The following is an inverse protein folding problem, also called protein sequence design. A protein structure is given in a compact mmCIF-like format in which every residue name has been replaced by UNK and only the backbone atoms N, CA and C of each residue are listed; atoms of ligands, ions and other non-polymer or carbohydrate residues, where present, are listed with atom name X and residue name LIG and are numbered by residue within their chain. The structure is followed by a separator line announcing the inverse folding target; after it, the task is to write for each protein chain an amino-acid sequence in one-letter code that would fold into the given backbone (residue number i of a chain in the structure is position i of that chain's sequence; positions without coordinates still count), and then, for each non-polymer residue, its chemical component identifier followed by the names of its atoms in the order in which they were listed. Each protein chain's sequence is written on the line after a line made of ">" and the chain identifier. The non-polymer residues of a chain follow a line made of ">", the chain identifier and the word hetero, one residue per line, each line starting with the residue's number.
data_IF_902601376404
#
_entry.id   IF_902601376404
#
_cell.length_a   1.000
_cell.length_b   1.000
_cell.length_c   1.000
_cell.angle_alpha   90.00
_cell.angle_beta   90.00
_cell.angle_gamma   90.00
#
_symmetry.space_group_name_H-M   'P 1'
#
loop_
_entity.id
_entity.type
_entity.pdbx_description
1 polymer ?
#
# COMPACT_ATOMS: atom_id res chain seq x y z
N UNK A 1 -14.71 -12.20 2.18
CA UNK A 1 -13.49 -11.24 1.95
C UNK A 1 -12.38 -11.84 1.76
N UNK A 2 -11.59 -12.08 0.34
CA UNK A 2 -10.31 -12.11 0.71
C UNK A 2 -9.62 -11.98 1.80
N UNK A 3 -9.19 -13.71 2.52
CA UNK A 3 -8.63 -13.21 4.05
C UNK A 3 -6.95 -13.02 3.98
N UNK A 4 -6.99 -11.36 3.04
CA UNK A 4 -5.51 -10.75 3.06
C UNK A 4 -4.71 -10.78 4.62
N UNK A 5 -3.54 -11.07 4.57
CA UNK A 5 -2.21 -10.42 5.26
C UNK A 5 -2.53 -9.27 5.82
N UNK A 6 -2.63 -8.41 5.31
CA UNK A 6 -2.21 -6.91 5.83
C UNK A 6 -3.33 -6.53 7.13
N UNK A 7 -2.97 -6.12 8.06
CA UNK A 7 -3.85 -5.49 9.44
C UNK A 7 -4.80 -4.14 8.79
N UNK A 8 -4.36 -3.53 7.87
CA UNK A 8 -4.92 -2.24 6.76
C UNK A 8 -5.54 -2.83 5.89
N UNK A 9 -6.69 -2.14 5.55
CA UNK A 9 -8.00 -1.94 4.83
C UNK A 9 -7.45 -0.64 3.92
N UNK A 10 -7.16 -1.01 2.80
CA UNK A 10 -7.04 -0.24 1.69
C UNK A 10 -7.85 0.06 0.44
N UNK A 11 -8.74 1.42 0.30
CA UNK A 11 -9.64 1.31 -1.23
C UNK A 11 -8.31 1.19 -2.10
N UNK A 12 -8.37 0.07 -2.93
CA UNK A 12 -7.70 -0.07 -4.58
C UNK A 12 -6.70 -0.84 -4.29
N UNK A 13 -6.89 -1.83 -2.93
CA UNK A 13 -5.72 -2.74 -2.50
C UNK A 13 -5.79 -3.81 -3.60
N UNK A 14 -4.25 -3.68 -3.90
CA UNK A 14 -4.36 -4.46 -5.35
C UNK A 14 -4.27 -6.20 -5.28
N UNK A 15 -4.92 -6.63 -3.86
CA UNK A 15 -4.54 -8.15 -3.77
C UNK A 15 -5.26 -8.84 -4.75
N UNK A 16 -6.78 -8.07 -5.89
CA UNK A 16 -6.65 -8.73 -6.89
C UNK A 16 -5.50 -8.85 -8.31
N UNK A 17 -4.37 -8.07 -7.82
CA UNK A 17 -3.80 -8.70 -8.40
C UNK A 17 -3.08 -10.00 -8.38
N UNK A 18 -3.00 -10.50 -7.14
CA UNK A 18 -1.84 -11.32 -6.72
C UNK A 18 -2.07 -12.11 -7.41
N UNK A 19 -2.90 -13.16 -8.39
CA UNK A 19 -2.45 -14.00 -9.91
C UNK A 19 -1.64 -13.84 -10.71
N UNK A 20 -2.52 -12.32 -10.89
CA UNK A 20 -1.53 -11.60 -12.36
C UNK A 20 -0.01 -11.98 -11.88
N UNK A 21 0.16 -11.19 -10.69
CA UNK A 21 2.16 -10.48 -10.43
C UNK A 21 2.67 -11.75 -10.30
N UNK A 22 1.96 -12.71 -9.69
CA UNK A 22 2.58 -14.09 -9.33
C UNK A 22 2.98 -14.67 -11.14
N UNK A 23 2.05 -14.91 -11.92
CA UNK A 23 2.49 -15.59 -13.26
C UNK A 23 3.12 -14.50 -14.07
N UNK A 24 2.86 -13.31 -13.51
CA UNK A 24 4.11 -12.34 -14.46
C UNK A 24 5.25 -12.81 -13.61
N UNK A 25 5.89 -12.61 -12.39
CA UNK A 25 7.12 -13.23 -12.07
C UNK A 25 7.68 -14.08 -12.29
N UNK A 26 6.70 -15.19 -12.45
CA UNK A 26 6.85 -16.83 -12.85
C UNK A 26 7.25 -16.78 -14.34
N UNK A 27 6.82 -15.93 -15.37
CA UNK A 27 7.10 -15.71 -16.73
C UNK A 27 7.93 -15.18 -16.84
N UNK A 28 8.25 -14.34 -16.04
CA UNK A 28 9.80 -13.41 -16.08
C UNK A 28 11.19 -14.33 -15.92
N UNK A 29 11.23 -15.40 -15.46
CA UNK A 29 12.01 -15.87 -14.68
C UNK A 29 12.50 -15.17 -13.58
N UNK A 30 11.52 -14.57 -12.85
CA UNK A 30 11.64 -14.16 -11.25
C UNK A 30 11.51 -14.44 -10.05
N UNK A 31 11.20 -15.75 -10.00
CA UNK A 31 10.72 -16.33 -8.32
C UNK A 31 11.93 -16.11 -7.99
N UNK A 32 11.55 -16.33 -6.69
CA UNK A 32 12.72 -15.52 -5.40
C UNK A 32 13.84 -14.10 -6.19
N UNK A 33 12.54 -13.94 -6.43
CA UNK A 33 13.93 -12.40 -6.84
C UNK A 33 13.25 -11.47 -5.61
N UNK A 34 14.05 -10.05 -5.54
CA UNK A 34 13.51 -9.18 -4.42
C UNK A 34 12.19 -8.35 -5.07
N UNK A 35 11.00 -8.35 -4.51
CA UNK A 35 9.81 -7.53 -4.66
C UNK A 35 10.55 -6.17 -4.31
N UNK A 36 9.88 -5.13 -4.97
CA UNK A 36 9.83 -3.72 -4.82
C UNK A 36 9.13 -2.60 -5.19
N UNK A 37 8.49 -2.36 -3.89
CA UNK A 37 6.79 -1.16 -4.02
C UNK A 37 7.61 0.08 -3.53
N UNK A 38 7.35 1.18 -4.44
CA UNK A 38 7.85 2.70 -3.97
C UNK A 38 6.53 3.08 -3.28
N UNK A 39 5.61 2.63 -3.50
CA UNK A 39 4.34 3.30 -2.82
C UNK A 39 3.36 2.18 -2.35
N UNK A 40 4.09 1.47 -0.80
CA UNK A 40 3.62 0.19 -0.65
C UNK A 40 2.16 0.48 0.16
N UNK A 41 1.71 1.66 0.90
CA UNK A 41 0.58 1.68 1.21
C UNK A 41 0.34 0.41 2.38
N UNK A 42 -0.97 -0.56 2.18
CA UNK A 42 -1.48 -1.59 3.05
C UNK A 42 -0.45 -2.67 2.25
N UNK A 43 0.31 -2.57 1.64
CA UNK A 43 1.06 -3.88 1.48
C UNK A 43 0.68 -5.13 1.31
N UNK A 44 -1.09 -5.47 1.15
CA UNK A 44 -1.57 -6.62 0.98
C UNK A 44 -1.45 -8.21 -0.16
N UNK A 45 -0.67 -6.93 -1.61
CA UNK A 45 -0.34 -7.75 -2.32
C UNK A 45 1.12 -8.63 -2.08
N UNK A 46 1.91 -8.42 -1.31
CA UNK A 46 3.56 -8.46 -1.78
C UNK A 46 3.15 -9.31 -0.19
N UNK A 47 2.87 -9.29 0.90
CA UNK A 47 2.79 -9.98 1.95
C UNK A 47 2.04 -11.41 1.28
N UNK A 48 1.05 -11.44 0.60
CA UNK A 48 0.89 -12.79 -0.41
C UNK A 48 1.70 -13.68 -0.38
N UNK A 49 2.48 -12.25 -2.16
CA UNK A 49 3.86 -13.03 -2.07
C UNK A 49 5.06 -13.74 -1.67
N UNK A 50 5.24 -12.91 -0.45
CA UNK A 50 6.53 -13.50 0.28
C UNK A 50 5.56 -14.72 1.06
N UNK A 51 4.51 -14.50 1.51
CA UNK A 51 3.80 -15.63 2.42
C UNK A 51 4.15 -17.06 1.87
N UNK A 52 4.07 -16.83 0.15
CA UNK A 52 3.68 -18.41 -0.43
C UNK A 52 5.38 -18.11 -1.31
N UNK A 53 6.11 -18.16 -0.37
CA UNK A 53 7.47 -18.03 -1.31
C UNK A 53 7.65 -18.22 -2.83
N UNK A 54 6.86 -16.90 -3.35
CA UNK A 54 6.95 -16.17 -4.88
C UNK A 54 8.16 -15.50 -4.97
N UNK A 55 8.42 -14.79 -3.49
CA UNK A 55 9.67 -13.45 -3.99
C UNK A 55 10.33 -14.07 -2.79
N UNK A 56 12.03 -13.63 -2.06
CA UNK A 56 12.57 -14.31 -1.39
C UNK A 56 12.55 -12.76 -0.07
N UNK A 57 12.46 -11.95 -0.81
CA UNK A 57 12.84 -10.00 0.10
C UNK A 57 11.48 -9.33 -0.51
N UNK A 58 11.03 -8.66 0.15
CA UNK A 58 10.29 -7.58 0.14
C UNK A 58 11.28 -5.99 0.76
N UNK A 59 11.10 -4.65 -0.81
CA UNK A 59 11.28 -3.55 0.07
C UNK A 59 10.77 -2.32 -0.37
N UNK A 60 10.27 -1.98 0.80
CA UNK A 60 8.78 -1.42 0.99
C UNK A 60 9.23 -0.04 0.95
N UNK A 61 8.44 0.85 0.27
CA UNK A 61 8.63 2.61 0.54
C UNK A 61 7.25 3.12 0.82
N UNK A 62 6.99 4.26 1.94
CA UNK A 62 5.53 5.23 1.65
C UNK A 62 6.24 6.43 2.21
N UNK A 63 5.76 7.68 1.39
CA UNK A 63 6.26 8.78 2.07
C UNK A 63 5.20 9.23 3.25
N UNK A 64 3.94 8.68 3.52
CA UNK A 64 3.13 8.80 4.92
C UNK A 64 3.92 8.20 5.85
N UNK A 65 4.47 8.96 6.49
CA UNK A 65 4.87 9.10 8.17
C UNK A 65 4.07 7.69 8.77
N UNK A 66 2.66 8.15 9.06
CA UNK A 66 2.09 7.49 9.76
C UNK A 66 2.03 5.53 9.44
N UNK A 67 2.09 5.36 7.98
CA UNK A 67 2.12 4.32 7.43
C UNK A 67 3.41 3.49 7.84
N UNK A 68 4.67 4.15 7.39
CA UNK A 68 5.94 3.63 7.39
C UNK A 68 5.98 3.66 9.38
N UNK A 69 5.60 4.97 10.08
CA UNK A 69 6.22 4.15 11.50
C UNK A 69 4.87 2.59 11.86
N UNK A 70 3.78 2.64 11.25
CA UNK A 70 3.07 1.40 11.35
C UNK A 70 3.62 0.08 10.95
N UNK A 71 4.46 -0.14 9.73
CA UNK A 71 4.99 -0.71 9.56
C UNK A 71 6.52 -1.28 10.32
N UNK A 72 7.18 0.10 10.71
CA UNK A 72 8.70 -0.10 11.25
C UNK A 72 8.06 -1.01 12.55
N UNK A 73 7.09 -0.17 13.68
CA UNK A 73 6.42 -1.13 14.87
C UNK A 73 6.37 -2.41 14.62
N UNK A 74 5.41 -2.71 13.46
CA UNK A 74 5.33 -4.24 13.25
C UNK A 74 6.34 -5.16 13.59
N UNK A 75 7.38 -4.49 12.05
CA UNK A 75 8.24 -5.22 12.08
C UNK A 75 9.73 -5.39 13.68
N UNK A 76 9.84 -4.08 14.19
CA UNK A 76 10.63 -4.03 14.66
C UNK A 76 10.45 -4.69 16.60
N UNK A 77 9.34 -4.29 16.83
CA UNK A 77 8.57 -5.06 18.66
C UNK A 77 7.13 -3.91 18.15
N UNK A 78 6.19 -5.10 17.93
CA UNK A 78 4.71 -5.03 17.80
C UNK A 78 4.48 -5.17 19.19
N UNK A 79 5.41 -5.58 20.48
CA UNK A 79 4.77 -5.65 21.85
C UNK A 79 3.71 -4.81 21.97
N UNK A 80 4.44 -3.48 22.13
CA UNK A 80 3.63 -2.26 22.60
C UNK A 80 2.23 -2.05 21.89
N UNK A 81 1.77 -2.23 20.91
CA UNK A 81 0.98 -1.69 19.64
C UNK A 81 0.13 -2.95 19.98
N UNK A 82 0.88 -4.01 20.43
CA UNK A 82 -0.60 -5.47 20.28
C UNK A 82 -1.16 -5.36 22.07
N UNK A 83 -0.06 -4.69 22.93
CA UNK A 83 -1.13 -4.55 23.91
C UNK A 83 -2.00 -3.29 24.23
N UNK A 84 -1.99 -2.17 23.37
CA UNK A 84 -2.32 -1.29 23.10
C UNK A 84 -3.84 -1.69 22.19
N UNK A 85 -3.90 -3.04 21.37
CA UNK A 85 -4.69 -3.07 20.88
C UNK A 85 -5.55 -4.09 21.20
N UNK A 86 -5.03 -4.83 22.35
CA UNK A 86 -5.96 -5.57 23.47
C UNK A 86 -6.46 -4.55 24.83
N UNK A 87 -6.25 -4.14 24.86
CA UNK A 87 -6.90 -2.71 25.97
C UNK A 87 -7.73 -1.97 25.73
N UNK A 88 -7.74 -1.72 24.25
CA UNK A 88 -8.53 -0.50 23.55
C UNK A 88 -9.60 -0.46 24.02
N UNK A 89 -10.77 0.81 24.45
CA UNK A 89 -12.40 0.52 24.44
C UNK A 89 -12.20 1.43 22.80
N UNK A 90 -13.26 0.51 21.96
CA UNK A 90 -13.66 0.69 20.45
C UNK A 90 -14.88 2.19 20.76
N UNK A 91 -14.48 3.30 21.23
CA UNK A 91 -15.16 3.79 21.09
C UNK A 91 -15.49 5.67 20.08
N UNK A 92 -16.38 6.18 19.94
CA UNK A 92 -15.99 7.60 19.30
C UNK A 92 -15.41 8.67 20.34
N UNK A 93 -15.34 8.39 21.34
CA UNK A 93 -14.51 9.44 22.19
C UNK A 93 -12.88 9.10 21.68
N UNK A 94 -12.56 7.79 21.94
CA UNK A 94 -11.54 7.21 21.80
C UNK A 94 -11.09 7.52 20.25
N UNK A 95 -12.05 7.22 19.60
CA UNK A 95 -11.84 7.99 17.93
C UNK A 95 -11.16 9.64 17.51
N UNK A 96 -11.95 10.14 18.76
CA UNK A 96 -11.48 12.01 18.50
C UNK A 96 -9.89 11.87 19.08
N UNK A 97 -9.75 11.47 19.86
CA UNK A 97 -8.08 11.06 20.41
C UNK A 97 -7.25 11.09 19.69
N UNK A 98 -7.84 9.38 19.04
CA UNK A 98 -6.50 8.88 17.76
C UNK A 98 -6.32 9.86 16.98
N UNK A 99 -7.48 10.84 16.20
CA UNK A 99 -7.65 11.64 15.12
C UNK A 99 -6.61 12.61 15.80
N UNK A 100 -6.65 13.10 16.62
CA UNK A 100 -5.78 14.36 17.12
C UNK A 100 -4.63 13.70 17.26
N UNK A 101 -4.09 12.87 17.45
CA UNK A 101 -2.75 11.93 17.19
C UNK A 101 -2.33 12.40 15.79
N UNK A 102 -3.23 11.63 14.76
CA UNK A 102 -3.35 12.02 13.06
C UNK A 102 -2.89 13.06 13.01
N UNK A 103 -3.98 13.89 12.98
CA UNK A 103 -3.81 15.61 12.32
C UNK A 103 -2.26 16.11 12.92
N UNK A 104 -1.77 15.42 14.05
CA UNK A 104 -0.49 16.34 14.62
C UNK A 104 0.91 15.11 14.31
N UNK A 105 0.70 14.39 13.50
CA UNK A 105 1.41 13.37 13.03
C UNK A 105 2.73 13.50 13.09
N UNK A 106 3.09 14.76 12.49
CA UNK A 106 4.60 15.04 11.99
C UNK A 106 5.31 15.67 13.16
N UNK A 107 4.37 15.71 14.46
CA UNK A 107 4.96 16.83 16.13
C UNK A 107 5.19 15.36 16.63
N UNK A 108 4.69 13.77 16.60
CA UNK A 108 4.60 13.10 17.32
C UNK A 108 5.93 12.04 17.47
N UNK A 109 6.32 12.35 18.33
CA UNK A 109 7.69 11.45 19.40
C UNK A 109 7.53 10.46 19.52
N UNK A 110 6.01 9.87 19.77
CA UNK A 110 5.93 8.55 19.99
C UNK A 110 4.97 7.38 19.21
N UNK A 111 6.21 6.43 18.56
CA UNK A 111 5.77 5.82 17.34
C UNK A 111 5.13 5.04 17.14
N UNK A 112 5.17 4.30 18.60
CA UNK A 112 4.14 3.24 18.88
C UNK A 112 2.87 3.87 19.30
N UNK A 113 2.41 4.84 19.46
CA UNK A 113 1.30 5.77 19.87
C UNK A 113 0.50 6.27 18.05
N UNK A 114 1.63 6.56 17.21
CA UNK A 114 1.34 7.00 16.08
C UNK A 114 0.56 5.86 15.40
N UNK A 115 1.49 4.76 15.57
CA UNK A 115 1.20 3.13 14.83
C UNK A 115 -0.36 2.78 14.91
N UNK A 116 -0.76 3.12 16.56
CA UNK A 116 -1.90 2.43 17.05
C UNK A 116 -2.63 3.65 16.63
N UNK A 117 -2.51 4.34 16.32
CA UNK A 117 -3.57 5.97 15.81
C UNK A 117 -3.68 5.33 14.27
N UNK A 118 -2.85 5.29 13.79
CA UNK A 118 -3.05 4.42 12.19
C UNK A 118 -3.89 3.82 12.20
N UNK A 119 -3.72 2.32 12.65
CA UNK A 119 -4.36 1.15 12.89
C UNK A 119 -5.49 1.66 13.20
N UNK A 120 -6.12 2.11 14.49
CA UNK A 120 -7.75 2.40 14.85
C UNK A 120 -7.99 3.38 14.23
N UNK A 121 -7.69 4.04 12.73
CA UNK A 121 -8.27 5.04 12.55
C UNK A 121 -8.82 4.36 11.05
N UNK A 122 -7.63 3.47 10.32
CA UNK A 122 -8.13 2.65 9.03
C UNK A 122 -8.93 1.49 9.49
N UNK A 123 -9.27 0.92 11.23
CA UNK A 123 -9.91 0.04 11.07
C UNK A 123 -11.43 0.49 11.52
N UNK A 124 -11.44 1.54 11.94
CA UNK A 124 -12.73 2.20 12.49
C UNK A 124 -13.41 3.08 11.28
N UNK A 125 -12.53 3.55 10.21
CA UNK A 125 -12.65 4.20 9.53
C UNK A 125 -14.02 4.14 8.29
N UNK A 126 -14.58 5.17 7.62
CA UNK A 126 -15.21 4.65 6.13
C UNK A 126 -14.14 4.19 5.27
N UNK A 127 -14.60 3.17 4.59
CA UNK A 127 -13.41 2.29 3.64
C UNK A 127 -12.27 2.48 4.19
N UNK A 128 -11.80 2.39 5.23
CA UNK A 128 -10.25 2.17 5.76
C UNK A 128 -9.40 3.70 5.39
N UNK A 129 -10.25 4.42 4.82
CA UNK A 129 -9.33 6.12 5.12
C UNK A 129 -9.21 6.40 6.16
N UNK A 130 -7.72 7.02 6.26
CA UNK A 130 -7.34 7.72 8.00
C UNK A 130 -8.36 8.89 8.08
N UNK A 131 -8.24 9.43 7.28
CA UNK A 131 -8.80 10.87 7.20
C UNK A 131 -10.59 10.71 7.37
N UNK A 132 -11.30 10.08 7.03
CA UNK A 132 -12.71 9.63 7.05
C UNK A 132 -13.36 9.80 8.06
N UNK A 133 -14.41 9.75 8.53
CA UNK A 133 -15.65 9.34 9.71
C UNK A 133 -15.81 8.28 10.18
N UNK A 134 -15.91 8.11 11.32
CA UNK A 134 -16.00 7.19 11.60
C UNK A 134 -16.99 6.36 11.33
N UNK A 135 -16.81 4.81 11.54
CA UNK A 135 -17.99 3.98 10.89
C UNK A 135 -19.15 4.17 11.90
N UNK A 136 -20.50 3.94 10.95
CA UNK A 136 -21.91 4.36 12.27
C UNK A 136 -22.04 5.90 12.43
N UNK A 137 -21.46 6.38 11.81
CA UNK A 137 -21.29 7.90 11.90
C UNK A 137 -20.79 8.49 13.60
N UNK A 138 -20.99 9.94 13.82
CA UNK A 138 -20.45 9.95 14.73
C UNK A 138 -21.47 9.70 16.30
N UNK A 139 -22.45 10.34 15.62
CA UNK A 139 -23.47 9.58 16.85
C UNK A 139 -24.12 8.13 16.70
N UNK A 140 -23.25 7.47 16.11
CA UNK A 140 -23.01 5.57 15.68
C UNK A 140 -25.04 5.18 15.74
N UNK A 141 -25.46 5.85 14.71
CA UNK A 141 -27.30 5.61 14.46
C UNK A 141 -26.72 4.57 13.21
N UNK A 142 -25.50 4.36 12.50
CA UNK A 142 -25.24 3.65 11.16
C UNK A 142 -26.07 2.25 11.59
N UNK A 143 -26.42 1.37 10.34
CA UNK A 143 -26.21 0.09 10.31
C UNK A 143 -25.28 -0.85 11.13
N UNK A 144 -23.87 -0.32 10.75
CA UNK A 144 -22.70 -0.80 11.15
C UNK A 144 -22.07 0.19 12.05
N UNK A 145 -21.59 -0.30 13.27
CA UNK A 145 -21.16 0.59 14.37
C UNK A 145 -19.58 0.09 14.09
N UNK A 146 -18.75 1.49 15.05
CA UNK A 146 -17.88 2.02 15.14
C UNK A 146 -16.20 0.58 15.11
N UNK A 147 -17.22 -0.26 15.80
CA UNK A 147 -15.95 -1.69 15.68
C UNK A 147 -15.89 -3.11 15.08
N UNK A 148 -17.06 -2.32 14.23
CA UNK A 148 -17.42 -4.27 13.39
C UNK A 148 -16.75 -4.51 12.41
N UNK A 149 -15.26 -3.70 12.77
CA UNK A 149 -14.18 -3.85 11.53
C UNK A 149 -12.86 -3.83 12.49
N UNK A 150 -12.98 -3.90 13.99
CA UNK A 150 -11.46 -3.96 14.67
C UNK A 150 -11.85 -4.89 15.10
N UNK A 151 -11.56 -6.31 14.63
CA UNK A 151 -11.31 -7.52 15.02
C UNK A 151 -9.77 -7.46 16.20
N UNK A 152 -9.82 -7.58 17.31
CA UNK A 152 -8.76 -7.89 17.78
C UNK A 152 -7.71 -8.84 17.42
N UNK A 153 -8.44 -9.93 17.65
CA UNK A 153 -8.06 -11.41 17.57
C UNK A 153 -7.37 -11.24 16.44
N UNK A 154 -7.97 -11.34 15.60
CA UNK A 154 -7.49 -11.45 13.68
C UNK A 154 -6.65 -9.97 13.39
N UNK A 155 -6.41 -9.00 14.31
CA UNK A 155 -5.45 -8.15 14.17
C UNK A 155 -3.94 -8.19 14.30
N UNK A 156 -4.01 -8.86 15.89
CA UNK A 156 -3.14 -9.26 16.41
C UNK A 156 -2.33 -10.53 15.66
N UNK A 157 -3.12 -12.11 15.36
CA UNK A 157 -2.63 -12.65 14.80
C UNK A 157 -2.03 -12.31 12.90
N UNK A 158 -2.88 -11.35 12.34
CA UNK A 158 -1.76 -11.10 11.27
C UNK A 158 -0.34 -9.83 11.76
N UNK A 159 -0.12 -9.02 12.47
CA UNK A 159 0.76 -8.62 12.87
C UNK A 159 1.98 -9.72 13.65
N UNK A 160 1.48 -10.40 14.63
CA UNK A 160 2.44 -11.62 14.63
C UNK A 160 3.49 -12.70 13.44
N UNK A 161 2.18 -12.60 12.57
CA UNK A 161 2.45 -13.52 11.34
C UNK A 161 3.51 -12.51 10.71
N UNK A 162 3.17 -11.33 10.47
CA UNK A 162 4.20 -10.66 9.82
C UNK A 162 5.62 -10.48 10.23
N UNK A 163 5.60 -10.05 11.34
CA UNK A 163 6.73 -10.02 12.44
C UNK A 163 7.55 -11.17 12.12
N UNK A 164 6.81 -12.06 11.86
CA UNK A 164 7.43 -13.77 11.93
C UNK A 164 8.46 -14.02 10.36
N UNK A 165 8.21 -12.96 9.70
CA UNK A 165 8.60 -13.01 8.56
C UNK A 165 9.81 -11.45 8.10
N UNK A 166 9.86 -10.57 9.22
CA UNK A 166 10.91 -9.10 9.49
C UNK A 166 11.85 -9.34 9.07
N UNK A 167 12.91 -10.75 8.58
CA UNK A 167 13.87 -10.41 8.06
C UNK A 167 14.02 -10.59 6.50
N UNK A 168 12.87 -11.22 6.15
CA UNK A 168 12.67 -10.96 4.20
C UNK A 168 12.05 -9.39 4.03
N UNK A 169 11.74 -8.46 5.00
CA UNK A 169 10.83 -7.03 4.84
C UNK A 169 12.09 -5.93 5.58
N UNK A 170 12.17 -5.29 4.30
CA UNK A 170 13.05 -3.81 4.52
C UNK A 170 11.74 -2.55 4.02
N UNK A 171 11.55 -1.88 5.28
CA UNK A 171 10.67 -1.06 4.97
C UNK A 171 11.39 0.74 4.82
N UNK A 172 11.19 1.48 4.14
CA UNK A 172 11.51 2.85 3.64
C UNK A 172 10.36 3.75 3.89
N UNK A 173 11.02 5.31 4.17
CA UNK A 173 9.95 6.71 4.34
C UNK A 173 11.15 7.33 3.33
N UNK A 174 11.27 7.45 2.09
CA UNK A 174 11.76 8.30 0.96
C UNK A 174 10.52 8.92 0.52
N UNK A 175 10.92 9.91 -0.17
CA UNK A 175 10.23 10.32 -1.30
C UNK A 175 10.43 9.23 -2.79
N UNK A 176 9.62 8.60 -3.54
CA UNK A 176 9.68 7.64 -4.66
C UNK A 176 11.12 7.94 -5.20
N UNK A 177 11.27 8.99 -5.73
CA UNK A 177 12.74 9.14 -7.13
C UNK A 177 14.43 9.22 -5.78
N UNK A 178 13.66 9.18 -4.62
CA UNK A 178 14.72 9.17 -3.36
C UNK A 178 15.03 7.64 -3.48
N UNK A 179 13.67 6.80 -3.16
CA UNK A 179 14.16 5.80 -2.98
C UNK A 179 14.66 4.89 -4.00
N UNK A 180 14.37 5.64 -5.19
CA UNK A 180 14.55 5.18 -7.00
C UNK A 180 16.27 4.84 -6.47
N UNK A 181 16.46 6.31 -6.63
CA UNK A 181 18.25 6.55 -5.95
C UNK A 181 18.87 6.24 -5.37
N UNK A 182 18.34 5.90 -4.69
CA UNK A 182 19.31 5.54 -2.91
C UNK A 182 19.33 3.95 -2.40
N UNK A 183 18.07 3.61 -3.25
CA UNK A 183 17.65 1.61 -2.76
C UNK A 183 17.82 1.21 -4.11
N UNK A 184 17.09 1.18 -4.97
CA UNK A 184 16.79 0.48 -6.40
C UNK A 184 17.77 0.30 -6.95
N UNK A 185 18.70 1.39 -7.42
CA UNK A 185 19.66 1.80 -8.23
C UNK A 185 20.95 0.73 -7.75
N UNK A 186 20.96 0.62 -6.36
CA UNK A 186 22.27 -0.10 -5.59
C UNK A 186 22.05 -1.49 -5.68
N UNK A 187 20.85 -2.13 -5.81
CA UNK A 187 20.41 -3.35 -5.88
C UNK A 187 21.44 -4.07 -7.14
N UNK A 188 22.21 -5.14 -6.92
CA UNK A 188 22.52 -5.88 -7.99
C UNK A 188 22.07 -7.02 -8.36
N UNK A 189 21.37 -7.46 -7.53
CA UNK A 189 20.23 -9.04 -7.54
C UNK A 189 18.95 -8.59 -8.26
N UNK A 190 19.05 -10.00 -8.71
CA UNK A 190 17.42 -9.55 -9.68
C UNK A 190 16.29 -9.27 -8.88
N UNK A 191 15.49 -8.36 -9.24
CA UNK A 191 14.63 -8.14 -8.80
C UNK A 191 13.19 -7.57 -9.66
N UNK A 192 12.21 -7.08 -9.14
CA UNK A 192 10.83 -6.89 -9.80
C UNK A 192 10.23 -5.52 -8.96
N UNK A 193 10.22 -4.91 -9.35
CA UNK A 193 9.41 -3.49 -9.27
C UNK A 193 8.13 -2.95 -9.60
N UNK A 194 6.88 -2.86 -8.63
CA UNK A 194 5.61 -2.60 -8.74
C UNK A 194 5.25 -0.85 -7.92
N UNK A 195 5.18 -0.06 -9.03
CA UNK A 195 4.71 1.24 -8.90
C UNK A 195 3.49 1.48 -9.02
N UNK A 196 2.89 1.80 -7.65
CA UNK A 196 1.17 2.34 -7.95
C UNK A 196 1.27 3.81 -6.95
N UNK A 197 1.77 4.87 -7.96
CA UNK A 197 1.51 6.18 -7.23
C UNK A 197 0.49 6.72 -7.45
N UNK A 198 0.25 7.61 -6.49
CA UNK A 198 -0.89 8.53 -6.93
C UNK A 198 -1.75 8.98 -8.14
N UNK A 199 -2.93 8.67 -8.66
CA UNK A 199 -3.77 8.71 -9.71
C UNK A 199 -3.83 10.26 -9.95
N UNK A 200 -3.51 10.48 -11.29
CA UNK A 200 -3.64 11.66 -12.26
C UNK A 200 -4.70 12.59 -11.61
N UNK A 201 -5.84 11.99 -12.38
CA UNK A 201 -6.96 12.57 -12.18
C UNK A 201 -7.50 12.45 -10.73
N UNK A 202 -7.70 11.01 -10.72
CA UNK A 202 -8.43 10.48 -9.02
C UNK A 202 -7.72 11.17 -7.85
N UNK A 203 -6.46 11.23 -7.93
CA UNK A 203 -5.86 11.15 -6.90
C UNK A 203 -5.96 12.38 -5.93
N UNK A 204 -6.27 13.51 -7.10
CA UNK A 204 -6.90 15.15 -6.15
C UNK A 204 -7.78 14.52 -5.12
N UNK A 205 -8.65 13.81 -4.95
CA UNK A 205 -10.00 13.61 -4.34
C UNK A 205 -9.55 12.56 -2.97
N UNK A 206 -8.43 11.60 -3.04
CA UNK A 206 -7.79 10.37 -2.50
C UNK A 206 -6.35 10.45 -1.76
N UNK A 207 -5.06 11.23 -1.50
CA UNK A 207 -4.18 10.86 -1.37
C UNK A 207 -4.08 13.01 -0.62
N UNK A 208 -3.00 12.35 0.09
CA UNK A 208 -2.39 13.71 0.93
C UNK A 208 -1.54 14.79 0.31
N UNK A 209 -0.58 13.76 -1.05
CA UNK A 209 0.16 13.94 -1.80
C UNK A 209 -0.19 14.20 -3.42
N UNK A 210 -0.66 15.28 -3.39
CA UNK A 210 -0.99 15.31 -5.08
C UNK A 210 0.04 15.74 -5.82
N UNK A 211 0.30 14.36 -6.44
CA UNK A 211 1.20 15.03 -7.87
C UNK A 211 0.47 16.02 -8.94
N UNK A 212 1.08 16.69 -9.18
CA UNK A 212 1.56 17.50 -10.74
C UNK A 212 1.55 16.75 -12.37
N UNK A 213 1.46 17.46 -12.74
CA UNK A 213 2.00 16.64 -14.84
C UNK A 213 3.35 16.70 -14.23
N UNK A 214 4.24 17.88 -13.98
CA UNK A 214 5.70 17.71 -13.75
C UNK A 214 6.40 16.51 -12.77
N UNK A 215 5.29 16.21 -11.58
CA UNK A 215 5.95 15.31 -10.19
C UNK A 215 5.75 14.19 -11.53
N UNK A 216 4.76 13.83 -12.06
CA UNK A 216 4.59 12.09 -12.90
C UNK A 216 5.23 12.40 -14.21
N UNK A 217 6.20 13.16 -14.59
CA UNK A 217 6.74 13.74 -15.78
C UNK A 217 8.31 13.33 -15.07
N UNK A 218 8.71 13.92 -14.12
CA UNK A 218 10.03 13.30 -13.14
C UNK A 218 9.55 11.74 -12.66
N UNK A 219 8.73 11.26 -12.18
CA UNK A 219 8.44 10.07 -11.32
C UNK A 219 8.66 9.15 -13.11
N UNK A 220 8.31 9.82 -14.00
CA UNK A 220 8.06 8.64 -15.36
C UNK A 220 9.73 8.36 -15.50
N UNK A 221 10.29 9.56 -15.56
CA UNK A 221 11.96 9.34 -16.09
C UNK A 221 12.24 8.63 -15.38
N UNK A 222 12.89 8.95 -14.20
CA UNK A 222 13.46 7.91 -13.21
C UNK A 222 13.05 6.55 -13.36
N UNK A 223 11.38 5.91 -13.06
CA UNK A 223 11.35 4.86 -13.53
C UNK A 223 11.68 4.06 -14.63
N UNK A 224 11.66 5.01 -16.08
CA UNK A 224 12.33 4.64 -16.91
C UNK A 224 13.42 4.39 -17.10
N UNK A 225 14.39 5.35 -16.11
CA UNK A 225 15.77 4.81 -16.39
C UNK A 225 16.46 3.84 -15.92
N UNK A 226 15.52 2.63 -15.40
CA UNK A 226 15.51 1.73 -14.69
C UNK A 226 15.62 0.44 -15.37
N UNK A 227 16.87 -0.14 -16.26
CA UNK A 227 16.80 -1.47 -16.50
C UNK A 227 16.87 -2.30 -16.62
N UNK A 228 15.82 -2.91 -14.94
CA UNK A 228 15.15 -3.92 -14.39
C UNK A 228 14.16 -4.09 -14.63
N UNK A 229 13.39 -5.16 -14.47
CA UNK A 229 11.89 -5.65 -14.83
C UNK A 229 10.88 -4.93 -13.60
N UNK A 230 9.99 -3.81 -13.97
CA UNK A 230 9.62 -2.89 -13.56
C UNK A 230 7.85 -2.91 -14.29
N UNK A 231 7.09 -2.50 -13.60
CA UNK A 231 5.69 -2.22 -13.91
C UNK A 231 5.30 -1.02 -13.11
N UNK A 232 4.38 -0.34 -13.81
CA UNK A 232 3.60 0.90 -12.97
C UNK A 232 2.42 0.37 -13.47
N UNK A 233 1.14 1.44 -12.44
CA UNK A 233 -0.35 0.85 -12.57
C UNK A 233 -0.59 2.80 -12.48
N UNK A 234 -1.56 3.26 -13.09
CA UNK A 234 -2.10 4.41 -13.54
C UNK A 234 -3.65 4.13 -13.87
N UNK A 235 -4.53 5.54 -13.09
CA UNK A 235 -5.96 5.86 -13.75
C UNK A 235 -5.44 6.16 -15.63
N UNK A 236 -6.63 5.63 -16.33
CA UNK A 236 -6.00 5.16 -17.83
C UNK A 236 -6.66 6.59 -18.70
N UNK A 237 -5.48 7.45 -18.40
CA UNK A 237 -5.46 9.06 -18.50
C UNK A 237 -4.37 9.30 -20.04
N UNK A 238 -4.96 10.37 -21.14
CA UNK A 238 -3.71 10.22 -22.45
C UNK A 238 -2.79 11.09 -21.80
N UNK A 239 -2.43 11.92 -20.87
CA UNK A 239 -1.28 12.12 -20.04
C UNK A 239 -0.23 11.38 -19.48
N UNK A 240 -0.79 10.47 -18.90
CA UNK A 240 0.09 9.42 -18.80
C UNK A 240 0.59 8.26 -19.70
N UNK A 241 -0.50 8.22 -20.69
CA UNK A 241 0.02 7.30 -21.83
C UNK A 241 1.17 8.01 -22.49
N UNK A 242 0.85 9.31 -22.73
CA UNK A 242 2.08 10.05 -23.38
C UNK A 242 3.55 9.93 -22.95
N UNK A 243 3.40 9.65 -21.47
CA UNK A 243 4.56 10.16 -20.14
C UNK A 243 5.57 8.57 -20.73
N UNK A 244 4.65 7.49 -20.86
CA UNK A 244 4.93 6.29 -21.10
C UNK A 244 4.79 5.52 -22.06
N UNK A 245 4.81 6.65 -23.25
CA UNK A 245 4.46 6.25 -24.55
C UNK A 245 5.80 5.32 -25.43
N UNK A 246 6.78 5.54 -25.11
CA UNK A 246 7.67 4.47 -25.61
C UNK A 246 7.42 2.89 -24.91
N UNK A 247 7.13 2.47 -23.70
CA UNK A 247 6.85 1.40 -23.24
C UNK A 247 5.56 0.80 -23.85
N UNK A 248 4.57 -0.48 -23.39
CA UNK A 248 4.13 -1.57 -23.61
C UNK A 248 3.22 -0.92 -22.59
N UNK A 249 1.80 -1.02 -23.18
CA UNK A 249 0.71 -0.44 -22.30
C UNK A 249 -0.31 -1.18 -22.45
N UNK A 250 -0.96 -2.02 -21.60
CA UNK A 250 -2.54 -2.55 -21.38
C UNK A 250 -3.27 -1.66 -20.47
N UNK A 251 -4.53 -1.71 -21.24
CA UNK A 251 -5.76 -1.62 -19.99
C UNK A 251 -5.92 -2.74 -19.16
N UNK A 252 -6.62 -2.72 -18.10
CA UNK A 252 -7.08 -3.88 -17.40
C UNK A 252 -8.59 -2.96 -16.47
N UNK A 253 -9.29 -4.06 -15.98
CA UNK A 253 -10.78 -3.74 -15.24
C UNK A 253 -10.11 -3.88 -13.94
N UNK A 254 -10.82 -3.07 -13.10
CA UNK A 254 -10.86 -2.83 -12.00
C UNK A 254 -12.18 -2.86 -11.34
N UNK A 255 -13.08 -3.54 -10.49
CA UNK A 255 -13.86 -4.09 -9.75
C UNK A 255 -13.75 -3.12 -8.75
N UNK A 256 -14.16 -1.65 -8.80
CA UNK A 256 -14.48 -0.99 -7.39
C UNK A 256 -15.51 -1.32 -6.15
N UNK A 257 -15.57 -1.45 -4.90
CA UNK A 257 -16.58 -1.99 -4.80
C UNK A 257 -16.77 -0.90 -3.04
N UNK A 258 -16.04 0.56 -3.51
CA UNK A 258 -16.34 1.35 -2.25
C UNK A 258 -17.52 2.34 -2.71
N UNK A 259 -18.22 1.94 -1.77
CA UNK A 259 -19.53 3.29 -2.64
C UNK A 259 -20.46 2.62 -3.44
N UNK A 260 -20.02 2.78 -4.76
CA UNK A 260 -20.75 2.15 -6.02
C UNK A 260 -19.76 0.70 -6.84
N UNK A 261 -20.36 -0.23 -7.04
CA UNK A 261 -19.97 -0.51 -8.07
C UNK A 261 -19.47 0.02 -9.29
N UNK A 262 -18.09 0.26 -9.30
CA UNK A 262 -17.71 1.43 -10.50
C UNK A 262 -16.54 0.21 -11.65
N UNK A 263 -16.80 -0.14 -12.94
CA UNK A 263 -15.67 -0.53 -13.12
C UNK A 263 -14.93 0.52 -13.71
N UNK A 264 -13.74 0.72 -13.04
CA UNK A 264 -12.23 1.26 -13.47
C UNK A 264 -11.37 1.01 -14.51
N UNK A 265 -11.24 1.53 -15.51
CA UNK A 265 -10.35 1.14 -16.70
C UNK A 265 -9.01 1.67 -16.18
N UNK A 266 -7.95 0.95 -15.87
CA UNK A 266 -6.82 0.82 -15.56
C UNK A 266 -5.90 0.86 -16.38
N UNK A 267 -4.73 1.66 -16.96
CA UNK A 267 -3.69 1.44 -17.40
C UNK A 267 -2.42 0.83 -16.79
N UNK A 268 -1.66 -0.53 -17.19
CA UNK A 268 -0.72 -1.26 -16.65
C UNK A 268 0.40 -0.90 -17.92
N UNK A 269 1.54 -0.48 -17.47
CA UNK A 269 2.94 -0.24 -18.32
C UNK A 269 3.90 -0.76 -17.74
N UNK A 270 4.43 -1.41 -18.69
CA UNK A 270 5.79 -2.80 -18.92
C UNK A 270 6.85 -2.02 -19.24
N UNK A 271 8.19 -2.32 -18.47
CA UNK A 271 9.69 -2.03 -19.42
C UNK A 271 9.78 -3.05 -20.16
N UNK A 272 10.79 -2.71 -20.90
CA UNK A 272 10.80 -3.67 -21.95
C UNK A 272 11.66 -4.80 -22.12
N UNK A 273 11.95 -5.03 -20.73
CA UNK A 273 12.04 -6.11 -19.75
C UNK A 273 11.53 -7.58 -19.91
N UNK A 274 9.93 -7.31 -19.73
CA UNK A 274 9.09 -7.68 -19.03
C UNK A 274 8.21 -8.30 -20.45
N UNK A 275 8.28 -9.76 -20.21
CA UNK A 275 7.26 -10.53 -21.05
C UNK A 275 6.37 -10.38 -20.83
N UNK A 276 5.03 -9.69 -21.19
CA UNK A 276 3.62 -9.63 -20.53
C UNK A 276 2.74 -10.87 -20.62
N UNK A 277 2.28 -10.90 -20.02
CA UNK A 277 0.95 -12.64 -20.12
C UNK A 277 -0.41 -11.35 -20.26
N UNK A 278 -1.55 -11.36 -19.95
CA UNK A 278 -2.78 -11.32 -20.18
C UNK A 278 -3.21 -11.60 -18.81
N UNK A 279 -4.20 -10.56 -18.31
CA UNK A 279 -4.88 -10.22 -17.62
C UNK A 279 -6.19 -10.82 -17.88
N UNK A 280 -6.32 -11.98 -16.70
CA UNK A 280 -7.71 -12.49 -16.28
C UNK A 280 -8.61 -12.09 -15.59
#
# INVERSE_FOLDING_TARGET
>A
MPRTLSPLRYPGGKTKLYKYTKNLIEKNNLSNCIYIEGFAGGSGLVLELLANNVVDKLLLNDIDKSIYVLWKTILNNPKPLIELINTINITVDEWYKQRKIQDNKDLSQNEVELAFSTLFLNRTNRSGIIYAGPIGGYEQKGKYKIDCRFNKDSIIEKINYIHSMKDNIEFYNYDAELFIDKIIKEIKEPFFCFFDPPYFKKGQSLYVNFYNYDDHSSLANKISSLNNNWIVTYDNEDEIKQLYSKFKQKNFNLNYSAGTNRVGTELMIYSDSIKTINFQ
#
